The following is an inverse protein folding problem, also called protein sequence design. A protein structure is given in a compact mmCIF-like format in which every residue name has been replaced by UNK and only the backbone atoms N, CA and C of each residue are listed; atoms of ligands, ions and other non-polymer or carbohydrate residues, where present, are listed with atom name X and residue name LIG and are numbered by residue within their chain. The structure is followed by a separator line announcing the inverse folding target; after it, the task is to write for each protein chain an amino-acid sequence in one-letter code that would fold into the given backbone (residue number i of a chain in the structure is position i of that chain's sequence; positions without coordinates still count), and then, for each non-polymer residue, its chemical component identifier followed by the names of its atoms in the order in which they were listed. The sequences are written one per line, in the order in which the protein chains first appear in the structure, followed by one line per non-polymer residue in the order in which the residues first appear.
data_IF_309958901003
#
_entry.id   IF_309958901003
#
_cell.length_a   1.000
_cell.length_b   1.000
_cell.length_c   1.000
_cell.angle_alpha   90.00
_cell.angle_beta   90.00
_cell.angle_gamma   90.00
#
_symmetry.space_group_name_H-M   'P 1'
#
loop_
_entity.id
_entity.type
_entity.pdbx_description
1 polymer ?
#
# COMPACT_ATOMS: atom_id res chain seq x y z
N UNK A 1 4.80 -20.36 13.91
CA UNK A 1 4.18 -18.80 13.21
C UNK A 1 3.26 -19.06 12.73
N UNK A 2 2.00 -18.54 13.58
CA UNK A 2 0.95 -19.07 12.31
C UNK A 2 0.56 -17.76 11.93
N UNK A 3 0.98 -17.93 10.07
CA UNK A 3 0.50 -17.33 9.74
C UNK A 3 -1.41 -17.11 9.63
N UNK A 4 -1.46 -15.60 10.54
CA UNK A 4 -3.34 -15.37 10.13
C UNK A 4 -3.30 -14.91 8.95
N UNK A 5 -4.16 -15.75 8.20
CA UNK A 5 -4.71 -15.46 6.76
C UNK A 5 -6.03 -14.06 7.50
N UNK A 6 -5.70 -13.29 7.46
CA UNK A 6 -6.34 -12.22 7.03
C UNK A 6 -6.89 -11.63 5.86
N UNK A 7 -6.98 -12.82 5.02
CA UNK A 7 -7.72 -13.06 3.77
C UNK A 7 -8.98 -13.17 4.71
N UNK A 8 -10.04 -13.14 4.61
CA UNK A 8 -11.42 -12.94 5.06
C UNK A 8 -11.70 -13.75 3.56
N UNK A 9 -11.95 -15.42 3.69
CA UNK A 9 -12.38 -16.40 2.57
C UNK A 9 -12.66 -15.62 1.06
N UNK A 10 -11.96 -14.99 0.00
CA UNK A 10 -12.14 -14.82 -0.99
C UNK A 10 -12.78 -15.52 -1.55
N UNK A 11 -14.02 -16.12 -0.84
CA UNK A 11 -14.88 -17.45 -2.14
C UNK A 11 -15.60 -16.76 -2.46
N UNK A 12 -15.67 -15.97 -3.47
CA UNK A 12 -16.48 -15.09 -4.15
C UNK A 12 -15.96 -13.92 -5.07
N UNK A 13 -14.52 -13.43 -4.53
CA UNK A 13 -14.05 -12.15 -5.71
C UNK A 13 -13.36 -12.97 -7.08
N UNK A 14 -13.26 -11.64 -7.39
CA UNK A 14 -12.69 -11.65 -8.56
C UNK A 14 -11.40 -11.63 -8.81
N UNK A 15 -10.51 -12.71 -9.36
CA UNK A 15 -8.91 -12.27 -8.78
C UNK A 15 -8.23 -12.08 -10.09
N UNK A 16 -7.66 -10.85 -10.47
CA UNK A 16 -7.00 -10.69 -12.00
C UNK A 16 -5.42 -10.54 -11.35
N UNK A 17 -5.04 -11.64 -12.25
CA UNK A 17 -3.84 -12.06 -12.32
C UNK A 17 -2.61 -11.28 -13.26
N UNK A 18 -2.14 -10.54 -13.08
CA UNK A 18 -1.24 -9.33 -14.25
C UNK A 18 -0.23 -9.99 -14.62
N UNK A 19 0.39 -9.22 -15.70
CA UNK A 19 1.80 -10.00 -15.87
C UNK A 19 2.80 -9.91 -15.27
N UNK A 20 3.61 -10.61 -14.28
CA UNK A 20 4.37 -10.69 -13.87
C UNK A 20 5.85 -10.49 -14.20
N UNK A 21 6.04 -9.32 -14.29
CA UNK A 21 7.32 -8.75 -14.88
C UNK A 21 8.30 -7.28 -14.02
N UNK A 22 7.78 -7.69 -13.04
CA UNK A 22 8.03 -6.41 -11.72
C UNK A 22 7.37 -5.39 -11.66
N UNK A 23 6.33 -5.29 -12.59
CA UNK A 23 5.28 -4.26 -12.90
C UNK A 23 3.60 -4.38 -12.27
N UNK A 24 3.48 -5.45 -12.12
CA UNK A 24 2.47 -6.05 -11.53
C UNK A 24 1.47 -5.64 -10.61
N UNK A 25 1.89 -4.75 -9.71
CA UNK A 25 1.34 -3.31 -8.70
C UNK A 25 0.59 -2.28 -9.53
N UNK A 26 1.45 -2.00 -10.46
CA UNK A 26 1.02 -0.84 -11.74
C UNK A 26 0.13 -1.18 -12.40
N UNK A 27 0.18 -2.94 -12.70
CA UNK A 27 -0.54 -3.20 -13.95
C UNK A 27 -1.93 -3.65 -13.47
N UNK A 28 -2.26 -4.01 -12.11
CA UNK A 28 -3.16 -4.44 -11.26
C UNK A 28 -3.74 -2.91 -10.73
N UNK A 29 -3.42 -1.93 -10.69
CA UNK A 29 -3.96 -0.48 -10.53
C UNK A 29 -4.56 -0.08 -12.32
N UNK A 30 -3.85 -0.51 -13.08
CA UNK A 30 -4.12 0.32 -14.25
C UNK A 30 -5.59 -0.76 -14.91
N UNK A 31 -5.56 -2.02 -14.54
CA UNK A 31 -6.70 -2.89 -14.64
C UNK A 31 -7.82 -2.25 -13.73
N UNK A 32 -7.69 -2.37 -12.74
CA UNK A 32 -8.77 -1.58 -11.66
C UNK A 32 -8.98 0.23 -12.50
N UNK A 33 -7.95 1.19 -12.27
CA UNK A 33 -8.78 2.91 -12.50
C UNK A 33 -9.01 2.46 -14.76
N UNK A 34 -8.72 1.51 -15.27
CA UNK A 34 -8.53 1.92 -17.05
C UNK A 34 -8.99 0.93 -17.46
N UNK A 35 -9.43 -0.15 -17.00
CA UNK A 35 -9.71 -1.77 -17.43
C UNK A 35 -8.14 -1.98 -18.23
N UNK A 36 -7.33 -1.76 -18.23
CA UNK A 36 -5.91 -2.27 -19.18
C UNK A 36 -4.54 -2.07 -18.40
N UNK A 37 -4.46 -3.69 -18.32
CA UNK A 37 -3.12 -3.34 -17.73
C UNK A 37 -1.85 -2.86 -18.86
N UNK A 38 -1.99 -2.95 -19.49
CA UNK A 38 -1.03 -1.98 -20.45
C UNK A 38 -0.77 -0.43 -20.08
N UNK A 39 -1.58 0.23 -19.52
CA UNK A 39 -1.90 1.95 -19.26
C UNK A 39 -0.83 1.52 -18.18
N UNK A 40 -0.25 1.02 -17.06
CA UNK A 40 0.34 0.81 -15.95
C UNK A 40 2.03 1.79 -16.16
N UNK A 41 2.22 2.12 -17.93
CA UNK A 41 3.24 3.09 -18.03
C UNK A 41 2.46 4.55 -17.51
N UNK A 42 1.19 4.54 -18.15
CA UNK A 42 0.67 6.04 -17.65
C UNK A 42 0.14 5.89 -16.13
N UNK A 43 0.16 4.98 -15.28
CA UNK A 43 -0.13 4.56 -13.42
C UNK A 43 1.09 5.27 -13.36
N UNK A 44 2.71 5.35 -13.69
CA UNK A 44 3.90 5.20 -13.37
C UNK A 44 4.30 6.77 -13.66
N UNK A 45 3.42 7.48 -14.91
CA UNK A 45 3.98 8.61 -15.10
C UNK A 45 3.42 9.48 -14.11
N UNK A 46 1.99 9.00 -14.14
CA UNK A 46 0.73 9.93 -13.46
C UNK A 46 1.65 9.93 -11.51
N UNK A 47 1.78 8.57 -11.00
CA UNK A 47 2.25 8.89 -10.12
C UNK A 47 3.52 9.52 -9.76
N UNK A 48 4.54 9.53 -10.83
CA UNK A 48 6.20 10.16 -10.60
C UNK A 48 5.69 12.03 -11.15
N UNK A 49 4.52 12.22 -11.49
CA UNK A 49 4.49 13.00 -11.45
C UNK A 49 3.87 14.03 -10.12
N UNK A 50 2.86 13.16 -9.78
CA UNK A 50 2.17 13.35 -8.59
C UNK A 50 3.32 13.52 -7.35
N UNK A 51 4.04 12.58 -7.08
CA UNK A 51 5.76 12.38 -6.11
C UNK A 51 5.88 13.58 -6.50
N UNK A 52 7.04 14.30 -7.89
CA UNK A 52 7.50 15.25 -7.66
C UNK A 52 7.17 16.36 -7.48
N UNK A 53 5.87 16.84 -7.51
CA UNK A 53 4.87 17.79 -7.13
C UNK A 53 5.24 18.22 -5.52
N UNK A 54 5.11 17.08 -4.95
CA UNK A 54 4.49 16.86 -3.29
C UNK A 54 6.07 16.47 -2.73
N UNK A 55 7.33 16.26 -3.22
CA UNK A 55 8.14 15.40 -2.73
C UNK A 55 8.78 16.38 -1.71
N UNK A 56 8.80 17.62 -1.56
CA UNK A 56 9.17 18.45 -0.07
C UNK A 56 8.46 18.37 1.01
N UNK A 57 7.09 18.02 0.63
CA UNK A 57 5.82 17.97 1.43
C UNK A 57 5.70 16.61 2.32
N UNK A 58 4.42 16.39 1.47
CA UNK A 58 4.20 14.78 2.50
C UNK A 58 4.70 14.00 1.86
N UNK A 59 5.85 13.85 0.83
CA UNK A 59 6.61 12.88 0.77
C UNK A 59 8.39 12.83 0.82
N UNK A 60 8.38 13.77 2.02
CA UNK A 60 9.94 14.30 2.11
C UNK A 60 10.95 12.78 2.95
N UNK A 61 9.63 12.04 3.69
CA UNK A 61 10.89 11.20 4.58
C UNK A 61 11.21 10.17 3.28
N UNK A 62 10.56 10.09 2.27
CA UNK A 62 10.54 8.93 1.53
C UNK A 62 12.11 9.01 1.02
N UNK A 63 12.95 7.97 0.69
CA UNK A 63 14.06 7.79 -0.30
C UNK A 63 13.81 8.34 -1.76
N UNK A 64 14.11 8.98 -2.00
CA UNK A 64 13.96 9.81 -3.46
C UNK A 64 14.62 9.15 -4.79
N UNK A 65 15.91 8.28 -4.45
CA UNK A 65 16.65 7.84 -5.38
C UNK A 65 16.00 6.81 -5.90
N UNK A 66 15.60 5.65 -4.63
CA UNK A 66 14.30 4.61 -5.16
C UNK A 66 13.20 4.57 -5.58
N UNK A 67 12.72 5.83 -4.96
CA UNK A 67 10.92 6.08 -5.47
C UNK A 67 10.88 6.62 -6.98
N UNK A 68 11.95 7.31 -6.84
CA UNK A 68 12.11 8.05 -8.80
C UNK A 68 12.36 6.79 -9.81
N UNK A 69 13.12 5.72 -9.48
CA UNK A 69 13.53 4.42 -9.95
C UNK A 69 12.58 3.51 -10.44
N UNK A 70 11.73 3.60 -9.21
CA UNK A 70 10.36 2.67 -8.96
C UNK A 70 9.40 2.77 -10.12
N UNK A 71 8.74 4.62 -9.80
CA UNK A 71 8.52 5.24 -10.35
C UNK A 71 8.13 5.25 -12.09
N UNK A 72 10.02 5.45 -12.11
CA UNK A 72 10.35 5.37 -13.63
C UNK A 72 9.49 5.06 -14.76
N UNK A 73 8.40 5.31 -15.58
CA UNK A 73 7.73 4.34 -16.76
C UNK A 73 8.37 3.13 -17.29
N UNK A 74 9.79 3.47 -17.61
CA UNK A 74 10.60 2.64 -18.37
C UNK A 74 11.63 1.28 -17.64
N UNK A 75 10.91 1.32 -16.33
CA UNK A 75 11.90 0.65 -15.42
C UNK A 75 10.90 -0.36 -15.21
N UNK A 76 11.73 -1.77 -14.72
CA UNK A 76 11.07 -2.69 -14.20
C UNK A 76 11.62 -2.95 -12.46
N UNK A 77 11.59 -2.16 -11.99
CA UNK A 77 11.47 -2.02 -10.40
C UNK A 77 10.30 -1.90 -9.68
N UNK A 78 10.26 -3.36 -8.86
CA UNK A 78 8.88 -3.51 -8.40
C UNK A 78 8.25 -2.35 -7.64
N UNK A 79 6.77 -2.72 -7.27
CA UNK A 79 5.92 -1.61 -6.80
C UNK A 79 6.38 -2.04 -5.04
N UNK A 80 6.94 -0.84 -4.50
CA UNK A 80 7.05 -1.08 -3.04
C UNK A 80 5.91 -0.52 -2.18
N UNK A 81 5.78 -1.38 -1.72
CA UNK A 81 4.94 -0.68 -0.13
C UNK A 81 5.68 -0.70 1.21
N UNK A 82 5.17 0.50 1.58
CA UNK A 82 4.57 1.14 1.32
C UNK A 82 4.09 2.51 0.38
N UNK A 83 5.28 2.86 0.10
CA UNK A 83 5.27 4.11 -0.29
C UNK A 83 4.38 4.28 -1.63
N UNK A 84 4.48 3.47 -2.60
CA UNK A 84 3.51 3.23 -3.92
C UNK A 84 2.17 3.29 -3.91
N UNK A 85 1.86 2.18 -2.70
CA UNK A 85 0.42 2.42 -1.90
C UNK A 85 -0.20 3.56 -1.63
N UNK A 86 0.73 4.58 -0.80
CA UNK A 86 0.13 6.10 -0.06
C UNK A 86 0.31 6.93 -1.46
N UNK A 87 1.15 6.81 -2.47
CA UNK A 87 1.38 7.64 -3.95
C UNK A 87 -0.22 7.40 -4.58
N UNK A 88 -0.14 6.03 -4.96
CA UNK A 88 -1.07 5.90 -5.83
C UNK A 88 -2.58 6.32 -5.08
N UNK A 89 -3.50 5.93 -3.82
CA UNK A 89 -3.95 6.73 -2.92
C UNK A 89 -4.09 7.91 -3.47
N UNK A 90 -3.13 8.85 -3.38
CA UNK A 90 -2.82 10.44 -3.38
C UNK A 90 -2.82 10.50 -4.98
N UNK A 91 -2.32 10.35 -5.55
CA UNK A 91 -2.60 10.40 -7.13
C UNK A 91 -3.77 10.23 -7.72
N UNK A 92 -4.23 9.23 -7.68
CA UNK A 92 -5.75 8.76 -8.53
C UNK A 92 -7.28 8.40 -7.25
N UNK A 93 -7.07 9.62 -5.90
CA UNK A 93 -8.00 9.82 -5.25
C UNK A 93 -8.89 9.09 -5.06
N UNK A 94 -7.89 7.81 -4.24
CA UNK A 94 -8.85 6.31 -3.79
C UNK A 94 -7.86 6.06 -2.66
N UNK A 95 -8.94 5.22 -2.07
CA UNK A 95 -8.65 4.29 -1.21
C UNK A 95 -8.19 3.22 -1.58
N UNK A 96 -6.52 2.61 -0.88
CA UNK A 96 -6.28 1.36 -1.14
C UNK A 96 -5.73 0.55 -0.25
N UNK A 97 -6.46 -0.84 -0.27
CA UNK A 97 -5.76 -2.08 0.68
C UNK A 97 -4.99 -2.52 0.44
N UNK A 98 -3.93 -2.85 0.97
CA UNK A 98 -2.78 -3.63 0.65
C UNK A 98 -2.77 -4.84 1.57
N UNK A 99 -3.01 -5.95 0.89
CA UNK A 99 -2.90 -7.46 1.89
C UNK A 99 -1.49 -7.85 1.59
N UNK A 100 -0.88 -8.49 2.27
CA UNK A 100 0.29 -8.97 2.54
C UNK A 100 1.25 -8.97 4.17
N UNK A 101 2.39 -9.51 3.86
CA UNK A 101 3.37 -9.54 4.87
C UNK A 101 2.57 -8.40 5.93
N UNK A 102 2.25 -7.11 5.74
CA UNK A 102 2.29 -5.84 6.17
C UNK A 102 1.01 -5.54 5.45
N UNK A 103 -0.36 -5.94 6.19
CA UNK A 103 -1.69 -5.47 5.28
C UNK A 103 -1.95 -3.97 5.98
N UNK A 104 -2.04 -2.89 5.29
CA UNK A 104 -2.57 -1.95 5.71
C UNK A 104 -3.18 -1.41 4.63
N UNK A 105 -4.55 -0.35 4.99
CA UNK A 105 -5.09 0.61 4.21
C UNK A 105 -4.66 2.04 4.18
N UNK A 106 -4.76 2.52 2.93
CA UNK A 106 -4.06 3.92 2.12
C UNK A 106 -5.08 4.89 1.97
N UNK A 107 -5.17 6.17 2.55
CA UNK A 107 -6.05 6.93 2.71
C UNK A 107 -5.34 7.93 1.78
N UNK A 108 -6.09 9.14 0.83
CA UNK A 108 -5.37 10.10 0.11
C UNK A 108 -5.22 10.99 1.34
N UNK A 109 -4.38 11.86 1.74
CA UNK A 109 -3.73 12.20 2.95
C UNK A 109 -4.18 13.87 2.36
N UNK A 110 -4.57 14.32 1.38
CA UNK A 110 -4.87 15.69 1.50
C UNK A 110 -6.50 15.72 0.78
N UNK A 111 -7.21 14.64 1.45
CA UNK A 111 -8.78 14.70 0.60
C UNK A 111 -9.67 14.26 2.00
N UNK A 112 -10.80 14.78 1.74
CA UNK A 112 -11.64 14.19 2.53
C UNK A 112 -12.88 13.25 1.78
N UNK A 113 -13.55 12.45 2.31
CA UNK A 113 -13.92 11.03 1.68
C UNK A 113 -15.08 11.91 0.51
N UNK A 114 -15.47 13.03 0.60
CA UNK A 114 -16.19 13.47 -0.20
C UNK A 114 -16.00 14.02 -1.63
N UNK A 115 -14.05 14.33 -1.15
CA UNK A 115 -13.83 14.92 -2.28
C UNK A 115 -12.91 13.90 -2.99
N UNK A 116 -13.28 12.10 -2.74
CA UNK A 116 -12.55 11.21 -3.21
C UNK A 116 -13.25 10.77 -4.96
N UNK A 117 -12.52 10.24 -5.94
CA UNK A 117 -13.07 9.78 -6.77
C UNK A 117 -14.04 8.19 -7.12
N UNK A 118 -13.46 7.65 -5.87
CA UNK A 118 -13.76 6.59 -5.38
C UNK A 118 -14.64 6.07 -4.54
N UNK A 119 -15.72 5.55 -4.19
CA UNK A 119 -16.22 5.12 -3.37
C UNK A 119 -16.13 3.86 -2.79
N UNK A 120 -14.90 2.91 -2.94
CA UNK A 120 -14.74 1.33 -2.81
C UNK A 120 -13.12 1.81 -2.94
N UNK A 121 -12.75 0.92 -1.84
CA UNK A 121 -10.91 0.92 -1.77
C UNK A 121 -10.95 -0.41 -2.83
N UNK A 122 -9.59 0.35 -2.98
CA UNK A 122 -8.84 -0.74 -4.53
C UNK A 122 -8.01 -1.93 -3.88
N UNK A 123 -8.44 -3.08 -3.90
CA UNK A 123 -7.38 -4.31 -2.82
C UNK A 123 -6.54 -5.01 -3.44
N UNK A 124 -5.23 -4.71 -3.26
CA UNK A 124 -3.91 -5.26 -3.91
C UNK A 124 -3.58 -6.44 -2.82
N UNK A 125 -3.41 -7.50 -3.09
CA UNK A 125 -2.80 -8.69 -3.11
C UNK A 125 -1.69 -8.91 -2.81
N UNK A 126 -0.41 -9.01 -2.15
CA UNK A 126 0.91 -9.52 -2.56
C UNK A 126 0.68 -11.28 -2.30
N UNK A 127 0.91 -11.82 -2.79
CA UNK A 127 0.96 -13.75 -3.36
C UNK A 127 2.80 -13.94 -3.82
N UNK A 128 3.36 -14.10 -2.51
CA UNK A 128 4.55 -14.50 -2.57
C UNK A 128 5.57 -13.47 -3.27
N UNK A 129 6.52 -13.08 -4.18
CA UNK A 129 6.76 -11.97 -4.96
C UNK A 129 6.03 -11.49 -5.77
N UNK A 130 4.26 -11.43 -6.22
CA UNK A 130 3.51 -11.19 -7.11
C UNK A 130 2.62 -10.47 -6.84
N UNK A 131 2.01 -9.16 -6.69
CA UNK A 131 0.98 -8.54 -6.61
C UNK A 131 0.12 -8.65 -7.73
N UNK A 132 -1.63 -9.26 -7.21
CA UNK A 132 -2.57 -9.51 -7.85
C UNK A 132 -3.81 -8.52 -7.37
N UNK A 133 -4.80 -8.31 -8.48
CA UNK A 133 -5.76 -7.53 -7.83
C UNK A 133 -6.79 -8.10 -7.08
N UNK A 134 -7.72 -7.65 -6.34
CA UNK A 134 -8.59 -8.29 -5.82
C UNK A 134 -9.74 -7.49 -5.97
N UNK A 135 -10.98 -8.00 -7.02
CA UNK A 135 -11.99 -7.75 -7.60
C UNK A 135 -13.53 -8.20 -6.44
N UNK A 136 -13.76 -6.97 -5.69
CA UNK A 136 -14.57 -7.45 -4.28
C UNK A 136 -16.01 -7.10 -4.95
N UNK A 137 -16.84 -8.06 -4.66
CA UNK A 137 -18.17 -7.71 -5.02
C UNK A 137 -18.60 -7.46 -4.54
N UNK A 138 -19.67 -6.33 -4.80
CA UNK A 138 -20.67 -5.35 -4.62
C UNK A 138 -21.41 -5.76 -2.71
N UNK A 139 -22.08 -6.85 -2.72
CA UNK A 139 -22.65 -7.44 -1.77
C UNK A 139 -21.83 -8.03 -0.24
N UNK A 140 -20.01 -7.91 -1.02
CA UNK A 140 -18.96 -8.76 -0.09
C UNK A 140 -18.89 -8.28 1.06
N UNK A 141 -18.32 -9.04 2.47
CA UNK A 141 -18.05 -8.73 3.80
C UNK A 141 -16.72 -8.71 3.82
N UNK A 142 -16.36 -7.46 3.36
CA UNK A 142 -14.72 -7.90 3.62
C UNK A 142 -14.21 -6.57 4.60
N UNK A 143 -13.31 -7.85 5.65
CA UNK A 143 -12.57 -6.91 6.49
C UNK A 143 -11.20 -6.11 5.86
N UNK A 144 -11.23 -4.89 6.03
CA UNK A 144 -10.23 -4.29 5.61
C UNK A 144 -8.96 -4.04 6.52
N UNK A 145 -8.00 -4.26 6.13
CA UNK A 145 -6.67 -4.04 7.08
C UNK A 145 -6.66 -2.57 7.65
N UNK A 146 -5.97 -2.53 8.52
CA UNK A 146 -5.67 -1.34 9.60
C UNK A 146 -5.05 -0.12 8.91
N UNK A 147 -4.73 0.93 9.52
CA UNK A 147 -4.19 1.80 8.99
C UNK A 147 -2.44 1.68 8.49
N UNK A 148 -1.89 2.36 7.56
CA UNK A 148 -0.21 2.25 7.37
C UNK A 148 0.29 2.84 8.94
N UNK A 149 1.24 2.10 9.14
CA UNK A 149 2.40 2.37 10.25
C UNK A 149 2.73 3.08 10.60
N UNK A 150 2.75 4.41 9.67
CA UNK A 150 3.14 5.78 10.06
C UNK A 150 2.13 6.15 10.74
N UNK A 151 0.91 5.72 10.98
CA UNK A 151 0.11 6.45 12.01
C UNK A 151 0.13 5.68 13.72
N UNK A 152 0.99 4.29 13.17
CA UNK A 152 1.83 3.71 14.86
C UNK A 152 2.20 5.19 15.63
N UNK A 153 1.92 5.18 16.89
CA UNK A 153 1.99 6.13 18.06
C UNK A 153 1.30 7.64 17.93
N UNK A 154 0.34 7.74 17.00
CA UNK A 154 -1.21 8.34 16.73
C UNK A 154 -1.80 8.42 17.99
N UNK A 155 -1.95 9.67 18.79
CA UNK A 155 -2.81 9.43 20.28
C UNK A 155 -4.31 9.17 19.15
N UNK A 156 -5.03 8.63 20.09
CA UNK A 156 -6.80 8.03 19.70
C UNK A 156 -7.58 8.98 19.03
N UNK A 157 -7.18 10.60 19.98
CA UNK A 157 -8.10 11.30 19.76
C UNK A 157 -7.81 12.68 18.14
N UNK A 158 -6.29 12.05 17.73
CA UNK A 158 -5.80 12.81 16.32
C UNK A 158 -6.46 11.64 15.16
N UNK A 159 -6.64 10.54 15.81
CA UNK A 159 -7.41 9.08 14.79
C UNK A 159 -8.76 9.30 14.88
N UNK A 160 -9.78 10.01 15.68
CA UNK A 160 -11.07 10.23 15.72
C UNK A 160 -11.32 11.43 15.27
N UNK A 161 -10.94 11.88 14.89
CA UNK A 161 -10.82 13.52 14.30
C UNK A 161 -10.41 13.17 12.57
N UNK A 162 -10.04 12.30 12.05
CA UNK A 162 -9.59 11.97 10.39
C UNK A 162 -11.15 12.17 9.95
N UNK A 163 -10.96 12.81 8.58
CA UNK A 163 -12.48 12.73 7.88
C UNK A 163 -12.40 11.48 7.50
N UNK A 164 -11.53 10.56 7.53
CA UNK A 164 -11.98 9.37 6.89
C UNK A 164 -12.73 8.30 8.07
N UNK A 165 -12.21 8.73 9.40
CA UNK A 165 -12.97 7.98 10.77
C UNK A 165 -14.39 7.25 10.29
N UNK A 166 -15.65 8.73 10.12
CA UNK A 166 -16.88 8.35 10.51
C UNK A 166 -17.37 6.93 9.09
N UNK A 167 -16.46 6.99 8.24
CA UNK A 167 -16.60 5.88 7.33
C UNK A 167 -16.13 4.49 7.32
N UNK A 168 -14.74 4.76 7.88
CA UNK A 168 -14.05 3.51 8.02
C UNK A 168 -13.56 3.20 9.34
N UNK A 169 -14.59 3.57 10.56
CA UNK A 169 -14.90 3.13 11.81
C UNK A 169 -13.37 2.02 12.03
N UNK A 170 -13.92 0.75 11.52
CA UNK A 170 -13.29 -0.44 12.23
C UNK A 170 -12.12 -0.96 11.64
N UNK A 171 -11.67 0.13 10.74
CA UNK A 171 -10.14 -0.04 10.33
C UNK A 171 -9.34 0.95 11.37
N UNK A 172 -9.78 2.50 11.54
CA UNK A 172 -9.16 3.28 12.32
C UNK A 172 -9.28 2.55 13.85
N UNK A 173 -10.67 2.12 14.54
CA UNK A 173 -10.49 1.23 15.71
C UNK A 173 -9.57 0.34 16.02
N UNK A 174 -9.21 -0.41 14.69
CA UNK A 174 -8.80 -1.64 14.85
C UNK A 174 -6.92 -1.42 15.41
N UNK A 175 -6.45 -0.23 14.11
CA UNK A 175 -5.20 0.41 14.51
C UNK A 175 -5.34 0.90 15.71
N UNK A 176 -6.47 1.67 16.50
CA UNK A 176 -5.61 2.13 17.88
C UNK A 176 -5.43 1.14 18.87
N UNK A 177 -6.35 -0.20 18.69
CA UNK A 177 -6.45 -1.34 19.15
C UNK A 177 -4.43 -1.42 19.53
N UNK A 178 -3.66 -2.39 18.08
CA UNK A 178 -3.42 -2.84 17.95
C UNK A 178 -1.81 -1.65 18.07
N UNK A 179 -1.65 -0.50 17.90
CA UNK A 179 -0.85 0.61 18.66
C UNK A 179 -0.84 0.79 19.80
N UNK A 180 -2.13 0.93 20.19
CA UNK A 180 -1.86 0.40 22.26
C UNK A 180 -1.25 -0.55 22.64
N UNK A 181 -1.58 -1.76 21.80
CA UNK A 181 -1.37 -3.17 22.90
C UNK A 181 0.60 -2.63 22.25
N UNK A 182 1.03 -2.31 21.54
CA UNK A 182 2.95 -1.94 20.68
C UNK A 182 3.20 -0.88 21.89
N UNK A 183 3.82 -1.31 23.10
CA UNK A 183 4.78 -0.14 23.55
C UNK A 183 5.56 -0.27 22.83
N UNK A 184 5.97 1.02 22.00
CA UNK A 184 7.41 1.15 21.54
C UNK A 184 8.68 0.88 22.62
N UNK A 185 9.30 -0.16 21.86
CA UNK A 185 10.85 0.24 22.55
C UNK A 185 11.49 1.23 22.59
N UNK A 186 11.75 1.81 23.82
CA UNK A 186 11.96 3.10 24.20
C UNK A 186 13.50 3.20 22.99
N UNK A 187 13.93 4.21 22.13
CA UNK A 187 14.87 4.95 21.54
C UNK A 187 16.28 3.38 22.02
N UNK A 188 15.90 1.95 21.47
CA UNK A 188 16.93 1.45 21.08
C UNK A 188 17.12 0.50 19.63
N UNK A 189 17.51 1.15 18.77
CA UNK A 189 18.79 0.53 18.13
C UNK A 189 17.68 -0.92 17.15
N UNK A 190 16.68 0.27 16.40
CA UNK A 190 16.59 -0.76 15.26
C UNK A 190 17.80 -0.58 14.22
N UNK A 191 18.50 -1.44 14.39
CA UNK A 191 19.48 -1.87 13.15
C UNK A 191 18.62 -2.71 11.68
N UNK A 192 18.48 -1.36 11.12
CA UNK A 192 18.19 -1.69 10.19
C UNK A 192 18.90 -2.61 8.88
N UNK A 193 18.57 -3.95 8.70
CA UNK A 193 19.69 -4.44 7.85
C UNK A 193 18.73 -4.36 6.64
N UNK A 194 19.36 -3.45 5.75
CA UNK A 194 19.75 -3.22 4.47
C UNK A 194 19.92 -4.04 4.19
N UNK A 195 19.51 -4.94 3.16
CA UNK A 195 19.95 -6.23 2.11
C UNK A 195 21.10 -5.44 1.58
N UNK A 196 22.16 -5.24 1.19
CA UNK A 196 22.85 -4.73 0.17
C UNK A 196 24.20 -4.96 0.62
N UNK A 197 24.36 -6.56 0.46
CA UNK A 197 25.57 -7.29 0.64
C UNK A 197 25.72 -8.35 -0.71
N UNK A 198 26.41 -7.85 -2.18
CA UNK A 198 26.30 -8.83 -2.91
C UNK A 198 27.87 -9.93 -2.42
N UNK A 199 27.68 -11.30 -2.56
CA UNK A 199 29.28 -11.72 -2.68
C UNK A 199 29.49 -12.66 -0.73
N UNK A 200 29.11 -13.51 -0.42
CA UNK A 200 29.92 -14.89 -0.76
C UNK A 200 28.88 -16.56 -0.71
N UNK A 201 28.81 -16.96 -1.87
CA UNK A 201 28.40 -18.76 -2.10
C UNK A 201 29.70 -19.03 -1.71
N UNK A 202 30.27 -19.72 -0.65
CA UNK A 202 31.46 -20.51 -0.28
C UNK A 202 30.90 -21.89 -0.98
N UNK A 203 31.61 -22.20 -1.72
CA UNK A 203 31.66 -23.86 -2.34
C UNK A 203 33.15 -24.48 -2.05
N UNK A 204 32.20 -25.37 -0.77
CA UNK A 204 33.05 -26.52 -0.12
C UNK A 204 32.67 -27.44 0.27
N UNK A 205 32.37 -28.59 -0.75
CA UNK A 205 32.01 -29.74 0.04
C UNK A 205 31.16 -30.63 0.82
#
# INVERSE_FOLDING_TARGET
MVTNNLIPHLEGDEVYDPIGDGNCGFRALAVELFGDERKYVDIKDAMLRHYLTNINGIYKSYDQHRIKGILNPHSNEWFCVPECAQIASDTFKAQIAFYGFESNTFFPLQLTPFESKHTHLIALHLHHAHIILVKIKHDACIQWPELYYENRGRKREVLTVDPWYPLFKDVFDRSIRVYSEVSLPGDADVQFICSSDPETFDLTN
#
